data_IF_049037570314
#
_entry.id   IF_049037570314
#
_cell.length_a   1.000
_cell.length_b   1.000
_cell.length_c   1.000
_cell.angle_alpha   90.00
_cell.angle_beta   90.00
_cell.angle_gamma   90.00
#
_symmetry.space_group_name_H-M   'P 1'
#
loop_
_entity.id
_entity.type
_entity.pdbx_description
1 polymer ?
#
# COMPACT_ATOMS: atom_id res chain seq x y z
N UNK A 1 18.99 2.34 4.42
CA UNK A 1 18.61 2.91 6.01
C UNK A 1 18.51 1.24 6.40
N UNK A 2 19.10 0.80 7.17
CA UNK A 2 19.56 -0.11 8.42
C UNK A 2 18.93 0.00 9.25
N UNK A 3 17.65 -1.13 9.91
CA UNK A 3 16.78 -1.33 10.95
C UNK A 3 17.24 -2.17 11.80
N UNK A 4 16.90 -1.92 12.85
CA UNK A 4 17.58 -3.00 14.06
C UNK A 4 17.38 -4.22 13.67
N UNK A 5 18.42 -5.31 14.49
CA UNK A 5 17.94 -6.99 14.39
C UNK A 5 17.10 -7.55 14.89
N UNK A 6 16.03 -6.54 15.43
CA UNK A 6 14.81 -7.21 16.13
C UNK A 6 13.89 -7.10 14.88
N UNK A 7 13.52 -8.57 14.33
CA UNK A 7 12.85 -9.39 13.49
C UNK A 7 11.44 -8.61 13.82
N UNK A 8 11.06 -7.83 12.60
CA UNK A 8 9.55 -7.42 12.37
C UNK A 8 9.12 -7.06 10.92
N UNK A 9 8.13 -7.79 10.72
CA UNK A 9 7.46 -7.42 9.58
C UNK A 9 6.92 -5.90 9.22
N UNK A 10 7.65 -5.10 8.74
CA UNK A 10 6.68 -3.31 8.48
C UNK A 10 6.06 -3.33 7.43
N UNK A 11 4.85 -2.81 7.54
CA UNK A 11 4.41 -3.16 6.25
C UNK A 11 4.19 -1.72 6.18
N UNK A 12 4.91 -0.86 5.02
CA UNK A 12 4.75 0.43 5.06
C UNK A 12 3.37 0.59 3.82
N UNK A 13 3.19 1.84 4.49
CA UNK A 13 2.31 2.71 3.25
C UNK A 13 2.98 2.99 2.16
N UNK A 14 2.32 3.33 1.09
CA UNK A 14 2.76 3.38 -0.48
C UNK A 14 3.46 4.92 -0.14
N UNK A 15 4.25 5.73 -0.94
CA UNK A 15 5.04 6.96 -0.86
C UNK A 15 3.80 7.90 -1.49
N UNK A 16 3.45 8.62 -0.62
CA UNK A 16 2.10 9.56 -0.44
C UNK A 16 3.36 11.13 -0.58
N UNK A 17 3.04 11.78 -1.81
CA UNK A 17 3.76 13.31 -2.05
C UNK A 17 5.40 13.12 -1.33
N UNK A 18 6.14 12.39 -1.49
CA UNK A 18 7.08 11.78 -1.40
C UNK A 18 7.71 11.63 0.31
N UNK A 19 6.52 11.57 1.27
CA UNK A 19 6.63 10.99 2.39
C UNK A 19 6.04 9.25 2.60
N UNK A 20 6.82 8.60 3.43
CA UNK A 20 6.53 6.92 3.15
C UNK A 20 5.91 7.20 5.06
N UNK A 21 4.84 6.29 5.62
CA UNK A 21 5.04 6.24 6.82
C UNK A 21 5.00 4.20 6.75
N UNK A 22 5.16 4.10 8.01
CA UNK A 22 4.77 2.52 8.41
C UNK A 22 5.53 2.73 10.02
N UNK A 23 5.11 2.02 10.11
CA UNK A 23 5.30 0.88 12.14
C UNK A 23 6.18 0.36 12.41
N UNK A 24 7.36 0.90 13.32
CA UNK A 24 8.64 0.50 14.07
C UNK A 24 8.11 -0.48 15.70
N UNK A 25 7.67 -1.52 15.91
CA UNK A 25 7.26 -1.75 16.85
C UNK A 25 6.01 -1.34 17.47
N UNK A 26 6.08 -0.48 18.21
CA UNK A 26 5.18 0.16 18.60
C UNK A 26 5.00 1.46 18.61
N UNK A 27 6.33 2.37 17.46
CA UNK A 27 6.61 3.73 17.14
C UNK A 27 5.95 3.76 15.58
N UNK A 28 4.96 5.21 15.62
CA UNK A 28 5.06 5.39 14.38
C UNK A 28 5.81 6.30 13.92
N UNK A 29 5.99 5.94 12.24
CA UNK A 29 8.08 6.57 11.90
C UNK A 29 6.97 7.25 10.55
N UNK A 30 7.04 8.74 10.72
CA UNK A 30 7.09 9.30 8.76
C UNK A 30 8.40 9.19 8.43
N UNK A 31 8.61 8.99 7.26
CA UNK A 31 10.27 9.24 6.53
C UNK A 31 10.22 9.70 5.59
N UNK A 32 10.69 10.83 5.25
CA UNK A 32 11.09 11.45 3.91
C UNK A 32 12.71 11.19 3.34
N UNK A 33 12.22 9.90 2.02
CA UNK A 33 13.34 9.29 1.73
C UNK A 33 14.54 10.56 1.11
N UNK A 34 14.03 11.62 0.69
CA UNK A 34 14.79 12.72 -0.23
C UNK A 34 15.61 13.17 0.78
N UNK A 35 15.04 13.92 2.09
CA UNK A 35 16.11 14.63 2.66
C UNK A 35 16.88 13.90 3.92
N UNK A 36 16.44 11.83 4.28
CA UNK A 36 16.46 10.84 4.97
C UNK A 36 16.46 11.38 6.20
N UNK A 37 15.25 12.11 6.88
CA UNK A 37 14.80 12.81 7.84
C UNK A 37 13.31 11.90 8.25
N UNK A 38 13.49 11.55 9.99
CA UNK A 38 12.76 10.19 9.97
C UNK A 38 11.95 11.67 10.87
N UNK A 39 10.34 11.47 11.36
CA UNK A 39 9.54 11.64 11.93
C UNK A 39 9.13 10.53 13.31
N UNK A 40 9.45 10.48 14.19
CA UNK A 40 8.78 9.93 15.50
C UNK A 40 7.24 10.31 15.51
N UNK A 41 6.05 9.69 15.42
CA UNK A 41 4.77 10.50 15.64
C UNK A 41 4.98 9.85 16.94
N UNK A 42 4.02 11.01 18.47
CA UNK A 42 2.98 10.28 19.32
C UNK A 42 2.40 9.18 19.26
N UNK A 43 2.85 8.11 20.36
CA UNK A 43 1.69 7.03 20.37
C UNK A 43 0.20 7.86 20.22
N UNK A 44 -0.42 7.27 19.58
CA UNK A 44 -2.55 7.12 19.40
C UNK A 44 -2.48 6.72 20.52
N UNK A 45 -3.56 7.61 20.89
CA UNK A 45 -4.10 6.90 21.95
C UNK A 45 -5.13 5.93 22.05
N UNK A 46 -4.64 4.55 23.05
CA UNK A 46 -5.40 3.81 22.46
C UNK A 46 -4.59 2.52 23.96
N UNK A 47 -5.02 1.15 23.65
CA UNK A 47 -3.98 0.02 23.72
C UNK A 47 -3.23 -0.77 22.77
N UNK A 48 -3.56 -0.67 21.70
CA UNK A 48 -2.98 -1.80 20.69
C UNK A 48 -1.60 -1.33 20.65
N UNK A 49 -0.69 -2.36 20.24
CA UNK A 49 0.12 -1.77 19.76
C UNK A 49 0.49 -2.09 17.97
N UNK A 50 -0.47 -2.57 17.60
CA UNK A 50 -0.84 -3.11 16.00
C UNK A 50 -1.91 -2.15 15.59
N UNK A 51 -1.02 -1.49 14.77
CA UNK A 51 -2.42 -0.08 13.66
C UNK A 51 -1.70 -0.41 12.39
N UNK A 52 -3.19 -0.50 11.75
CA UNK A 52 -3.25 -0.36 10.22
C UNK A 52 -3.00 1.32 9.96
N UNK A 53 -2.02 1.69 9.21
CA UNK A 53 -1.45 2.89 9.26
C UNK A 53 -1.87 3.59 7.57
N UNK A 54 -2.24 4.81 7.18
CA UNK A 54 -2.58 4.97 6.17
C UNK A 54 -1.82 6.40 5.70
N UNK A 55 -1.19 6.89 4.96
CA UNK A 55 -0.68 8.22 4.49
C UNK A 55 -1.96 8.88 3.83
N UNK A 56 -2.09 10.20 3.83
CA UNK A 56 -2.85 10.88 2.64
C UNK A 56 -2.13 11.78 2.90
N UNK A 57 -2.37 12.62 1.87
CA UNK A 57 -2.27 14.20 1.11
C UNK A 57 -2.95 14.93 0.26
N UNK A 58 -3.35 16.34 1.30
CA UNK A 58 -4.56 17.07 0.84
C UNK A 58 -3.43 17.82 0.22
N UNK A 59 -3.67 17.83 -1.85
CA UNK A 59 -3.21 18.60 -2.72
C UNK A 59 -3.92 20.41 -2.27
N UNK A 60 -4.88 20.75 -1.70
CA UNK A 60 -5.33 22.06 -1.89
C UNK A 60 -4.78 22.62 -0.66
N UNK A 61 -4.65 22.65 0.57
CA UNK A 61 -3.94 22.72 1.82
C UNK A 61 -2.47 22.75 1.35
N UNK A 62 -2.13 22.11 0.88
CA UNK A 62 -0.76 21.21 1.02
C UNK A 62 -0.24 20.13 2.29
N UNK A 63 -1.32 19.65 2.56
CA UNK A 63 -1.17 18.96 3.95
C UNK A 63 -1.17 17.39 4.03
N UNK A 64 0.32 16.79 4.86
CA UNK A 64 -0.34 15.32 5.08
C UNK A 64 -0.61 15.21 6.27
N UNK A 65 -1.31 14.05 5.85
CA UNK A 65 -2.29 13.53 7.43
C UNK A 65 -2.07 12.09 7.26
N UNK A 66 -2.13 11.40 8.94
CA UNK A 66 -1.62 10.02 8.93
C UNK A 66 -3.19 10.10 9.92
N UNK A 67 -3.51 8.90 9.20
CA UNK A 67 -4.82 7.96 9.92
C UNK A 67 -4.13 6.67 10.09
N UNK A 68 -5.30 5.67 11.26
CA UNK A 68 -4.48 4.89 12.11
C UNK A 68 -5.90 4.49 12.92
N UNK A 69 -6.20 2.68 12.52
CA UNK A 69 -6.94 2.27 13.08
C UNK A 69 -6.22 0.93 13.78
N UNK A 70 -7.09 0.31 15.03
CA UNK A 70 -6.16 -0.68 15.08
C UNK A 70 -6.70 -2.25 14.30
N UNK A 71 -5.22 -3.34 14.34
CA UNK A 71 -5.85 -4.23 12.77
C UNK A 71 -6.32 -5.05 13.55
N UNK A 72 -7.32 -5.81 12.50
CA UNK A 72 -8.37 -6.45 12.73
C UNK A 72 -9.49 -6.56 13.67
N UNK A 73 -9.62 -4.89 14.26
CA UNK A 73 -10.59 -4.72 15.34
C UNK A 73 -11.66 -3.60 14.58
N UNK A 74 -13.00 -4.15 15.12
CA UNK A 74 -13.93 -3.53 14.63
C UNK A 74 -14.17 -2.21 15.74
N UNK A 75 -14.10 -0.83 14.38
CA UNK A 75 -14.80 0.26 15.27
C UNK A 75 -15.36 0.92 14.06
N UNK A 76 -15.90 2.37 14.87
CA UNK A 76 -16.85 3.40 14.13
C UNK A 76 -16.12 4.26 14.36
N UNK A 77 -14.44 4.86 14.70
CA UNK A 77 -13.34 5.56 15.20
C UNK A 77 -12.57 5.30 14.12
N UNK A 78 -11.73 6.95 14.11
CA UNK A 78 -9.94 6.41 13.74
C UNK A 78 -9.30 7.46 14.24
N UNK A 79 -8.09 7.17 14.46
CA UNK A 79 -7.81 8.14 14.95
C UNK A 79 -6.56 9.17 13.64
N UNK A 80 -6.38 10.50 13.80
CA UNK A 80 -6.08 10.78 12.68
C UNK A 80 -5.39 12.45 13.40
N UNK A 81 -4.16 12.28 12.86
CA UNK A 81 -2.92 13.23 13.07
C UNK A 81 -2.52 14.10 11.45
N UNK A 82 -2.54 15.69 11.79
CA UNK A 82 -1.89 15.90 10.79
C UNK A 82 -0.47 16.62 10.90
N UNK A 83 0.81 16.29 9.72
CA UNK A 83 1.70 16.41 9.77
C UNK A 83 2.29 18.29 10.08
N UNK A 84 2.90 18.21 10.50
CA UNK A 84 3.32 20.17 10.25
C UNK A 84 2.54 20.86 11.80
N UNK A 85 1.38 20.29 12.07
CA UNK A 85 0.30 21.09 12.47
C UNK A 85 1.57 21.13 13.90
N UNK A 86 1.06 22.73 14.56
CA UNK A 86 1.72 23.13 16.29
C UNK A 86 0.91 21.90 17.07
N UNK A 87 -0.32 21.65 17.09
CA UNK A 87 -0.61 21.03 17.66
C UNK A 87 -0.55 19.32 17.24
N UNK A 88 0.35 18.39 17.31
CA UNK A 88 1.18 17.25 17.65
C UNK A 88 0.27 16.22 18.05
N UNK A 89 -1.27 16.53 17.86
CA UNK A 89 -1.88 15.57 19.14
C UNK A 89 -2.86 14.58 17.78
N UNK A 90 -3.11 13.30 18.33
CA UNK A 90 -3.91 12.50 17.32
C UNK A 90 -5.36 13.31 18.15
N UNK A 91 -6.47 13.06 16.63
CA UNK A 91 -8.02 12.86 16.89
C UNK A 91 -8.74 12.37 17.09
N UNK A 92 -10.01 11.96 17.67
CA UNK A 92 -10.50 10.88 17.11
C UNK A 92 -11.27 11.34 15.97
N UNK A 93 -11.91 10.42 15.12
CA UNK A 93 -12.85 10.85 13.73
C UNK A 93 -13.89 9.85 14.01
N UNK A 94 -15.18 10.56 13.34
CA UNK A 94 -15.81 9.00 13.20
C UNK A 94 -16.02 8.38 11.70
N UNK A 95 -15.82 7.23 11.59
CA UNK A 95 -15.77 6.71 10.53
C UNK A 95 -17.68 6.68 10.21
N UNK A 96 -18.34 6.57 11.07
CA UNK A 96 -19.54 6.49 10.35
C UNK A 96 -20.17 5.14 10.07
N UNK A 97 -19.17 4.13 9.85
CA UNK A 97 -19.25 2.55 9.86
C UNK A 97 -18.77 1.67 10.90
N UNK A 98 -19.02 0.92 11.23
CA UNK A 98 -18.66 -0.10 12.29
C UNK A 98 -17.53 -0.95 11.31
N UNK A 99 -16.46 -0.59 10.65
CA UNK A 99 -15.85 -1.73 9.90
C UNK A 99 -14.12 -2.03 10.68
N UNK A 100 -13.42 -2.57 10.24
CA UNK A 100 -12.08 -2.81 10.42
C UNK A 100 -11.23 -3.59 9.08
N UNK A 101 -9.78 -2.90 9.23
CA UNK A 101 -8.42 -3.66 8.11
C UNK A 101 -8.12 -4.68 8.73
N UNK A 102 -8.30 -5.50 7.58
CA UNK A 102 -7.32 -6.75 7.71
C UNK A 102 -6.24 -6.80 7.11
N UNK A 103 -6.17 -5.86 6.71
CA UNK A 103 -4.69 -5.78 5.65
C UNK A 103 -3.83 -4.75 5.63
N UNK A 104 -2.43 -4.72 6.27
CA UNK A 104 -1.74 -3.66 6.65
C UNK A 104 -1.52 -3.03 5.39
N UNK A 105 -1.32 -3.14 4.27
CA UNK A 105 -0.74 -2.33 3.31
C UNK A 105 -1.34 -2.02 1.94
N UNK A 106 -2.81 -2.49 2.44
CA UNK A 106 -3.68 -2.65 1.12
C UNK A 106 -4.28 -0.96 0.77
N UNK A 107 -3.95 -0.20 1.41
CA UNK A 107 -3.96 1.62 1.25
C UNK A 107 -3.55 2.30 0.18
N UNK A 108 -4.52 3.07 -0.99
CA UNK A 108 -3.92 3.72 -1.54
C UNK A 108 -4.24 5.55 -1.42
N UNK A 109 -4.05 6.49 -1.51
CA UNK A 109 -4.25 7.86 -1.61
C UNK A 109 -3.90 8.27 -2.96
N UNK A 110 -5.10 9.02 -3.26
CA UNK A 110 -5.27 9.33 -4.83
C UNK A 110 -5.76 10.41 -5.08
N UNK A 111 -5.49 11.55 -5.34
CA UNK A 111 -5.81 13.16 -5.32
C UNK A 111 -6.77 13.34 -4.01
N UNK A 112 -6.17 13.59 -2.97
CA UNK A 112 -6.46 13.88 -1.57
C UNK A 112 -7.71 12.29 -0.92
N UNK A 113 -8.16 11.45 -1.41
CA UNK A 113 -9.00 10.52 -0.83
C UNK A 113 -7.86 9.03 -0.48
N UNK A 114 -7.99 8.82 0.55
CA UNK A 114 -7.57 7.49 1.18
C UNK A 114 -8.61 6.44 0.86
N UNK A 115 -7.73 5.66 0.54
CA UNK A 115 -8.88 4.35 -0.22
C UNK A 115 -8.14 2.94 0.42
N UNK A 116 -9.10 2.33 1.08
CA UNK A 116 -8.53 1.06 1.78
C UNK A 116 -9.68 -0.24 1.62
N UNK A 117 -8.96 -1.12 1.38
CA UNK A 117 -10.57 -2.28 1.81
C UNK A 117 -10.61 -2.55 3.26
N UNK A 118 -11.74 -2.63 3.33
CA UNK A 118 -12.41 -3.26 5.21
C UNK A 118 -13.31 -3.66 5.28
N UNK A 119 -13.57 -4.33 6.10
CA UNK A 119 -15.07 -5.58 6.11
C UNK A 119 -15.83 -4.28 7.13
N UNK A 120 -17.04 -4.48 7.10
CA UNK A 120 -18.22 -3.25 7.72
C UNK A 120 -18.92 -4.76 8.47
N UNK A 121 -19.12 -4.52 9.63
CA UNK A 121 -19.71 -5.58 10.17
C UNK A 121 -20.71 -6.05 10.36
N UNK A 122 -21.15 -4.61 10.59
CA UNK A 122 -23.35 -4.59 10.50
C UNK A 122 -23.93 -5.14 9.02
N UNK A 123 -23.40 -4.82 7.84
CA UNK A 123 -23.27 -5.49 7.01
C UNK A 123 -22.61 -6.69 6.31
N UNK A 124 -21.86 -7.30 7.02
CA UNK A 124 -21.05 -8.67 6.90
C UNK A 124 -20.52 -8.59 5.31
N UNK A 125 -20.25 -7.80 4.93
CA UNK A 125 -19.46 -7.51 3.30
C UNK A 125 -18.27 -6.22 3.45
N UNK A 126 -17.20 -6.79 2.43
CA UNK A 126 -16.24 -6.03 1.85
C UNK A 126 -16.59 -4.93 0.83
N UNK A 127 -16.10 -3.99 1.37
CA UNK A 127 -16.36 -2.43 0.66
C UNK A 127 -14.69 -1.50 0.58
N UNK A 128 -14.75 -1.33 -0.48
CA UNK A 128 -13.80 -0.25 -0.56
C UNK A 128 -14.00 1.26 0.32
N UNK A 129 -13.70 1.67 1.69
CA UNK A 129 -13.79 2.80 2.18
C UNK A 129 -13.13 3.83 1.66
N UNK A 130 -13.34 5.36 1.68
CA UNK A 130 -12.51 6.16 1.30
C UNK A 130 -12.96 7.27 2.32
N UNK A 131 -11.39 7.62 2.45
CA UNK A 131 -11.07 8.99 3.73
C UNK A 131 -10.70 9.88 2.59
N UNK A 132 -11.82 11.42 2.55
CA UNK A 132 -11.11 12.77 2.14
C UNK A 132 -10.31 12.80 3.16
N UNK A 133 -8.98 13.39 2.86
CA UNK A 133 -8.38 13.76 3.38
C UNK A 133 -8.27 15.18 4.49
N UNK A 134 -8.96 16.11 3.47
CA UNK A 134 -9.36 17.28 3.77
C UNK A 134 -10.51 17.44 4.59
N UNK A 135 -11.75 16.98 4.39
CA UNK A 135 -12.50 17.03 5.42
C UNK A 135 -13.10 16.26 6.01
N UNK A 136 -11.60 15.08 6.07
CA UNK A 136 -12.03 13.83 7.08
C UNK A 136 -13.47 12.84 7.06
N UNK A 137 -14.14 12.86 5.70
CA UNK A 137 -14.83 12.41 5.99
C UNK A 137 -14.85 11.02 5.37
N UNK A 138 -15.47 10.08 5.88
CA UNK A 138 -15.73 8.98 5.48
C UNK A 138 -16.84 8.25 4.46
N UNK A 139 -16.49 7.88 3.36
CA UNK A 139 -17.75 7.15 2.26
C UNK A 139 -17.30 5.42 2.08
N UNK A 140 -18.37 4.96 1.72
CA UNK A 140 -18.55 3.51 1.35
C UNK A 140 -18.84 3.06 0.11
N UNK A 141 -18.22 2.71 -0.76
CA UNK A 141 -17.92 2.51 -2.11
C UNK A 141 -18.13 0.93 -2.44
N UNK A 142 -18.87 0.09 -3.04
CA UNK A 142 -19.39 -1.22 -3.24
C UNK A 142 -17.86 -1.83 -3.94
N UNK A 143 -17.67 -2.96 -3.59
CA UNK A 143 -16.52 -3.38 -4.54
C UNK A 143 -17.16 -3.94 -5.49
N UNK A 144 -16.42 -3.33 -6.70
CA UNK A 144 -16.98 -4.51 -8.45
C UNK A 144 -17.57 -5.12 -8.31
N UNK A 145 -16.50 -6.57 -7.75
CA UNK A 145 -16.67 -7.96 -7.52
C UNK A 145 -16.43 -8.33 -6.25
N UNK A 146 -17.09 -9.64 -5.64
CA UNK A 146 -16.58 -10.59 -4.94
C UNK A 146 -15.19 -10.79 -4.42
N UNK A 147 -14.77 -11.35 -5.78
CA UNK A 147 -13.26 -12.30 -6.47
C UNK A 147 -12.45 -11.36 -6.44
N UNK A 148 -12.27 -9.65 -5.68
CA UNK A 148 -11.28 -8.79 -5.45
C UNK A 148 -10.41 -9.04 -4.58
N UNK A 149 -8.92 -9.20 -5.28
CA UNK A 149 -8.18 -9.08 -4.39
C UNK A 149 -7.54 -8.12 -3.10
N UNK A 150 -7.82 -8.50 -1.99
CA UNK A 150 -8.28 -7.86 -0.81
C UNK A 150 -6.76 -6.89 -0.35
N UNK A 151 -5.72 -7.01 -0.82
CA UNK A 151 -4.57 -6.80 -0.48
C UNK A 151 -3.83 -6.06 -1.76
N UNK A 152 -4.38 -5.77 -2.52
CA UNK A 152 -3.76 -5.27 -3.80
C UNK A 152 -5.01 -3.89 -4.30
N UNK A 153 -4.80 -3.21 -3.67
CA UNK A 153 -4.98 -1.17 -4.23
C UNK A 153 -3.73 -0.55 -5.35
N UNK A 154 -4.24 -0.34 -6.55
CA UNK A 154 -2.87 0.43 -7.00
C UNK A 154 -3.56 1.59 -7.86
N UNK A 155 -2.49 2.74 -7.99
CA UNK A 155 -2.87 3.52 -8.92
C UNK A 155 -2.80 3.11 -10.13
N UNK A 156 -3.43 2.97 -10.95
CA UNK A 156 -3.68 3.11 -12.98
C UNK A 156 -4.25 4.66 -13.17
N UNK A 157 -3.11 5.31 -13.98
CA UNK A 157 -3.10 6.55 -14.37
C UNK A 157 -3.97 7.68 -13.54
N UNK A 158 -3.74 7.91 -12.24
CA UNK A 158 -4.31 8.31 -10.79
C UNK A 158 -5.65 8.21 -10.96
N UNK A 159 -5.93 7.21 -10.87
CA UNK A 159 -7.23 6.62 -10.51
C UNK A 159 -7.21 5.30 -10.06
N UNK A 160 -8.09 4.56 -9.31
CA UNK A 160 -7.71 3.92 -7.76
C UNK A 160 -8.35 2.45 -8.64
N UNK A 161 -7.67 1.71 -9.24
CA UNK A 161 -7.63 0.22 -9.09
C UNK A 161 -7.64 -0.60 -8.48
N UNK A 162 -8.76 -2.45 -8.74
CA UNK A 162 -8.22 -3.42 -7.92
C UNK A 162 -8.17 -4.16 -8.83
N UNK A 163 -7.58 -5.01 -8.20
CA UNK A 163 -7.23 -6.70 -8.54
C UNK A 163 -8.34 -7.62 -8.51
N UNK A 164 -8.55 -8.19 -10.15
CA UNK A 164 -8.77 -9.35 -10.03
C UNK A 164 -8.41 -10.93 -9.18
N UNK A 165 -9.13 -11.86 -8.40
CA UNK A 165 -8.32 -13.08 -8.06
C UNK A 165 -8.53 -14.13 -9.43
N UNK A 166 -9.70 -13.76 -10.76
CA UNK A 166 -9.50 -14.71 -11.43
C UNK A 166 -8.34 -14.50 -12.53
N UNK A 167 -7.94 -15.75 -12.13
CA UNK A 167 -7.02 -15.35 -13.70
C UNK A 167 -7.71 -15.75 -15.23
N UNK A 168 -7.48 -15.05 -16.04
CA UNK A 168 -8.34 -14.98 -16.90
C UNK A 168 -7.87 -15.86 -18.03
N UNK A 169 -8.38 -16.74 -18.43
CA UNK A 169 -7.96 -17.48 -19.80
C UNK A 169 -6.32 -17.48 -20.72
N UNK A 170 -5.24 -17.78 -20.24
CA UNK A 170 -3.87 -17.65 -20.63
C UNK A 170 -3.13 -16.71 -19.95
N UNK A 171 -3.67 -17.10 -18.44
CA UNK A 171 -2.65 -16.03 -17.14
C UNK A 171 -2.86 -14.79 -17.16
N UNK A 172 -3.57 -14.20 -17.61
CA UNK A 172 -4.23 -12.63 -17.72
C UNK A 172 -4.46 -12.39 -16.09
N UNK A 173 -4.61 -11.17 -15.84
CA UNK A 173 -4.95 -10.46 -14.82
C UNK A 173 -6.38 -9.18 -15.30
N UNK A 174 -7.38 -9.30 -14.37
CA UNK A 174 -8.47 -8.17 -14.48
C UNK A 174 -8.19 -6.80 -13.50
N UNK A 175 -7.96 -6.02 -14.40
CA UNK A 175 -8.08 -4.68 -13.46
C UNK A 175 -9.92 -4.12 -13.55
N UNK A 176 -9.77 -3.84 -12.06
CA UNK A 176 -11.37 -2.78 -11.98
C UNK A 176 -10.68 -1.25 -11.86
N UNK A 177 -11.54 -0.46 -12.42
CA UNK A 177 -10.80 0.71 -12.16
C UNK A 177 -11.65 1.29 -11.85
N UNK A 178 -11.54 2.37 -10.66
CA UNK A 178 -13.01 3.27 -9.93
C UNK A 178 -12.82 4.41 -11.13
N UNK A 179 -14.18 4.49 -11.64
CA UNK A 179 -14.73 5.67 -12.51
C UNK A 179 -15.33 6.63 -11.46
N UNK A 180 -15.62 7.86 -12.09
CA UNK A 180 -16.82 9.06 -11.11
C UNK A 180 -17.97 8.60 -11.38
N UNK A 181 -18.30 9.14 -10.03
CA UNK A 181 -19.50 8.49 -9.10
C UNK A 181 -19.83 7.64 -8.52
N UNK A 182 -18.61 6.82 -8.26
CA UNK A 182 -18.30 5.20 -7.59
C UNK A 182 -18.32 4.46 -8.05
N UNK A 183 -18.39 4.57 -10.13
CA UNK A 183 -19.16 3.59 -10.87
C UNK A 183 -17.64 2.60 -10.91
N UNK A 184 -17.95 1.15 -11.41
CA UNK A 184 -16.42 0.54 -11.93
C UNK A 184 -16.42 0.58 -13.36
N UNK A 185 -15.11 0.50 -14.30
CA UNK A 185 -15.26 -0.25 -15.18
C UNK A 185 -14.03 -1.18 -15.36
N UNK A 186 -13.95 -1.97 -16.05
CA UNK A 186 -12.82 -3.38 -16.12
C UNK A 186 -11.93 -3.04 -17.21
N UNK A 187 -11.04 -4.08 -17.04
CA UNK A 187 -10.01 -3.73 -18.65
C UNK A 187 -8.88 -5.46 -18.34
N UNK A 188 -8.68 -6.17 -19.43
CA UNK A 188 -8.19 -7.36 -19.25
C UNK A 188 -6.94 -7.08 -19.57
N UNK A 189 -5.90 -7.39 -18.82
CA UNK A 189 -4.31 -7.47 -19.28
C UNK A 189 -4.34 -9.21 -19.55
N UNK A 190 -4.32 -9.59 -20.66
CA UNK A 190 -3.54 -11.28 -21.28
C UNK A 190 -2.19 -11.16 -20.97
N UNK A 191 -1.55 -11.56 -19.94
CA UNK A 191 -0.13 -11.70 -19.31
C UNK A 191 -0.10 -13.36 -19.84
N UNK A 192 0.61 -13.56 -20.95
CA UNK A 192 1.80 -14.79 -20.82
C UNK A 192 2.41 -15.44 -19.47
N UNK A 193 1.79 -15.03 -18.24
CA UNK A 193 2.62 -15.08 -17.12
C UNK A 193 3.43 -16.29 -16.89
N UNK A 194 3.58 -17.63 -17.61
CA UNK A 194 3.79 -19.05 -17.69
C UNK A 194 4.79 -19.04 -18.69
N UNK A 195 4.66 -17.96 -19.98
CA UNK A 195 6.07 -17.84 -20.90
C UNK A 195 6.88 -16.79 -20.26
N UNK A 196 6.70 -15.93 -19.49
CA UNK A 196 8.07 -14.87 -18.95
C UNK A 196 8.99 -15.46 -18.10
N UNK A 197 8.30 -16.29 -17.08
CA UNK A 197 8.97 -17.25 -15.66
C UNK A 197 7.66 -18.15 -15.38
N UNK A 198 7.88 -19.59 -15.08
CA UNK A 198 7.25 -20.66 -14.68
C UNK A 198 6.75 -19.86 -13.17
N UNK A 199 7.93 -19.23 -12.55
CA UNK A 199 7.92 -18.68 -10.73
C UNK A 199 6.76 -17.82 -10.71
N UNK A 200 6.47 -17.25 -12.11
CA UNK A 200 5.11 -15.71 -12.02
C UNK A 200 3.88 -16.71 -11.71
N UNK A 201 3.72 -17.94 -11.97
CA UNK A 201 2.30 -18.28 -11.72
C UNK A 201 2.12 -19.04 -10.47
N UNK A 202 3.21 -19.09 -9.56
CA UNK A 202 3.40 -19.12 -8.54
C UNK A 202 2.82 -17.66 -7.39
N UNK A 203 2.56 -17.89 -5.87
CA UNK A 203 2.40 -16.55 -5.07
C UNK A 203 4.35 -15.99 -4.44
N UNK A 204 4.77 -16.44 -5.49
CA UNK A 204 6.41 -16.11 -5.51
C UNK A 204 6.60 -14.42 -5.81
N UNK A 205 6.05 -13.61 -6.92
CA UNK A 205 5.50 -12.75 -7.10
C UNK A 205 4.51 -11.43 -7.07
N UNK A 206 4.59 -10.46 -6.44
CA UNK A 206 3.39 -9.60 -5.68
C UNK A 206 3.38 -8.56 -6.75
N UNK A 207 2.12 -8.02 -7.40
CA UNK A 207 2.08 -7.05 -8.28
C UNK A 207 1.79 -5.86 -6.99
N UNK A 208 2.89 -4.80 -7.88
CA UNK A 208 3.34 -3.58 -7.07
C UNK A 208 3.07 -2.62 -7.81
N UNK A 209 2.01 -2.21 -8.68
CA UNK A 209 1.58 -1.34 -9.49
C UNK A 209 1.69 -1.18 -11.23
N UNK A 210 2.00 0.21 -11.78
CA UNK A 210 2.35 0.40 -13.02
C UNK A 210 3.44 1.29 -13.22
N UNK A 211 4.32 1.47 -14.39
CA UNK A 211 5.13 2.23 -14.49
C UNK A 211 4.18 3.73 -15.44
N UNK A 212 4.88 4.46 -15.62
CA UNK A 212 3.95 5.83 -15.94
C UNK A 212 4.08 5.40 -18.11
N UNK A 213 4.85 4.34 -17.84
CA UNK A 213 4.84 3.69 -19.40
C UNK A 213 3.69 2.99 -19.47
N UNK A 214 3.05 2.65 -18.19
CA UNK A 214 1.81 1.28 -18.62
C UNK A 214 2.31 -0.17 -18.41
N UNK A 215 3.93 -0.13 -18.07
CA UNK A 215 4.58 -1.39 -17.37
C UNK A 215 3.82 -2.05 -16.35
N UNK A 216 3.78 -3.39 -16.20
CA UNK A 216 3.14 -3.43 -15.36
C UNK A 216 4.61 -3.93 -14.38
N UNK A 217 4.24 -3.69 -12.60
CA UNK A 217 5.51 -4.09 -12.15
C UNK A 217 5.36 -5.21 -11.01
N UNK A 218 6.27 -6.25 -11.35
CA UNK A 218 6.08 -7.81 -10.43
C UNK A 218 7.13 -7.35 -9.56
N UNK A 219 7.21 -8.02 -8.51
CA UNK A 219 8.58 -8.10 -7.67
C UNK A 219 8.38 -9.28 -6.46
N UNK A 220 9.46 -10.03 -6.40
CA UNK A 220 9.63 -11.08 -5.54
C UNK A 220 9.21 -11.11 -4.12
N UNK A 221 8.25 -11.55 -3.86
CA UNK A 221 7.58 -11.63 -2.55
C UNK A 221 9.01 -11.45 -1.30
N UNK A 222 9.85 -12.93 -1.32
CA UNK A 222 10.85 -12.84 -0.33
C UNK A 222 11.87 -13.57 -0.84
N UNK A 223 13.25 -12.86 -0.64
CA UNK A 223 14.60 -13.32 -1.44
C UNK A 223 15.84 -13.44 -0.40
N UNK A 224 16.74 -14.09 -1.10
CA UNK A 224 17.80 -13.94 0.09
C UNK A 224 18.99 -13.79 -0.29
N UNK A 225 19.05 -14.16 -1.68
CA UNK A 225 20.69 -13.41 -1.96
C UNK A 225 20.52 -12.03 -3.44
N UNK A 226 19.24 -12.44 -4.21
CA UNK A 226 18.76 -11.16 -5.08
C UNK A 226 17.50 -11.40 -5.03
N UNK A 227 17.06 -10.17 -5.21
CA UNK A 227 15.58 -9.84 -5.73
C UNK A 227 15.15 -9.31 -7.00
N UNK A 228 14.59 -10.19 -7.17
CA UNK A 228 14.08 -10.12 -8.88
C UNK A 228 12.81 -9.25 -8.98
N UNK A 229 12.84 -8.33 -9.92
CA UNK A 229 11.68 -6.94 -10.58
C UNK A 229 11.45 -7.61 -12.13
N UNK A 230 9.93 -7.68 -12.08
CA UNK A 230 9.65 -7.53 -13.60
C UNK A 230 9.13 -6.66 -14.11
N UNK A 231 9.16 -6.14 -15.37
CA UNK A 231 8.20 -5.08 -16.08
C UNK A 231 7.62 -5.66 -16.92
N UNK A 232 6.50 -5.78 -16.84
CA UNK A 232 5.70 -6.42 -18.65
C UNK A 232 4.74 -5.27 -19.27
N UNK A 233 5.08 -5.19 -20.24
CA UNK A 233 4.37 -4.27 -21.15
C UNK A 233 3.53 -5.15 -22.32
N UNK A 234 2.13 -5.13 -21.26
CA UNK A 234 1.03 -5.32 -21.88
C UNK A 234 0.23 -4.90 -23.21
N UNK A 235 1.10 -3.87 -24.59
CA UNK A 235 0.48 -3.24 -24.82
C UNK A 235 1.83 -3.78 -26.40
N UNK A 236 2.80 -4.34 -25.71
CA UNK A 236 3.74 -4.66 -26.94
C UNK A 236 4.11 -6.22 -26.34
N UNK A 237 3.55 -6.34 -25.32
CA UNK A 237 3.72 -8.29 -24.90
C UNK A 237 5.42 -8.58 -25.04
N UNK A 238 5.96 -7.59 -24.09
CA UNK A 238 8.00 -7.68 -24.26
C UNK A 238 7.41 -7.28 -22.60
N UNK A 239 8.84 -8.05 -21.81
CA UNK A 239 8.82 -8.16 -20.41
C UNK A 239 10.63 -8.16 -20.45
N UNK A 240 11.15 -6.93 -19.30
CA UNK A 240 12.10 -7.38 -19.18
C UNK A 240 12.78 -7.48 -17.43
N UNK A 241 13.39 -7.79 -17.14
CA UNK A 241 13.83 -8.24 -16.01
C UNK A 241 15.14 -7.79 -14.79
N UNK A 242 15.09 -7.13 -13.99
CA UNK A 242 16.14 -6.60 -13.19
C UNK A 242 16.17 -7.42 -11.98
N UNK A 243 17.76 -8.07 -11.60
CA UNK A 243 18.17 -8.48 -10.70
C UNK A 243 18.78 -7.02 -9.79
N UNK A 244 18.31 -7.50 -8.69
CA UNK A 244 19.06 -6.81 -7.70
C UNK A 244 19.92 -7.55 -6.39
N UNK A 245 21.27 -7.24 -6.73
CA UNK A 245 22.16 -8.02 -6.04
C UNK A 245 22.79 -7.29 -4.61
N UNK A 246 23.62 -8.32 -3.85
CA UNK A 246 24.33 -7.51 -3.31
C UNK A 246 23.55 -7.54 -1.60
N UNK A 247 22.82 -8.77 -1.24
CA UNK A 247 22.16 -8.26 0.15
C UNK A 247 22.77 -9.20 1.12
N UNK A 248 23.83 -9.71 0.98
CA UNK A 248 24.60 -10.89 1.89
C UNK A 248 26.15 -11.09 1.45
N UNK A 249 26.88 -11.04 2.64
CA UNK A 249 28.24 -11.93 2.21
C UNK A 249 27.58 -12.88 3.18
N UNK A 250 28.45 -14.38 2.19
CA UNK A 250 28.17 -15.47 2.79
C UNK A 250 27.76 -15.98 3.76
N UNK A 251 28.53 -15.80 5.04
CA UNK A 251 28.70 -15.91 6.73
C UNK A 251 27.44 -16.25 6.94
N UNK A 252 26.28 -14.83 7.08
CA UNK A 252 24.86 -14.67 7.20
C UNK A 252 23.86 -15.62 7.14
N UNK A 253 24.05 -16.28 6.15
CA UNK A 253 23.22 -17.52 5.50
C UNK A 253 22.82 -18.79 6.35
N UNK A 254 23.92 -18.76 7.07
CA UNK A 254 23.89 -19.98 8.34
C UNK A 254 22.53 -19.33 9.57
N UNK A 255 22.27 -18.15 10.02
CA UNK A 255 21.83 -17.90 10.60
C UNK A 255 20.34 -17.02 10.62
N UNK A 256 19.90 -17.13 9.63
CA UNK A 256 18.09 -16.82 9.40
C UNK A 256 17.64 -17.88 8.62
N UNK A 257 16.57 -18.00 9.05
CA UNK A 257 15.52 -18.88 8.11
C UNK A 257 14.54 -18.58 7.88
N UNK A 258 14.87 -17.26 7.54
CA UNK A 258 13.67 -15.64 7.45
C UNK A 258 14.33 -14.95 5.85
N UNK A 259 13.37 -14.38 4.82
CA UNK A 259 13.92 -14.00 3.70
C UNK A 259 13.84 -12.81 3.92
N UNK A 260 13.97 -11.91 3.09
CA UNK A 260 13.91 -10.44 2.56
C UNK A 260 13.11 -10.23 2.00
N UNK A 261 12.31 -9.21 2.52
CA UNK A 261 10.84 -8.37 1.37
C UNK A 261 11.00 -6.95 0.76
N UNK A 262 11.01 -7.21 -0.04
CA UNK A 262 11.48 -5.78 -1.06
C UNK A 262 10.06 -4.90 -1.02
N UNK A 263 10.28 -3.80 -1.06
CA UNK A 263 9.32 -2.90 -1.09
C UNK A 263 9.50 -1.62 -2.16
N UNK A 264 8.41 -1.19 -2.96
CA UNK A 264 8.70 -0.88 -4.16
C UNK A 264 7.52 0.29 -4.58
N UNK A 265 7.84 1.70 -4.57
CA UNK A 265 6.94 2.93 -4.12
C UNK A 265 7.27 3.62 -6.07
N UNK A 266 6.53 2.80 -6.67
CA UNK A 266 6.58 3.42 -8.37
C UNK A 266 6.17 4.74 -8.31
N UNK A 267 5.61 5.24 -7.70
CA UNK A 267 5.02 6.91 -7.66
C UNK A 267 5.82 7.16 -6.52
N UNK A 268 6.60 6.90 -6.31
CA UNK A 268 7.80 8.32 -5.32
C UNK A 268 8.18 9.44 -5.76
N UNK A 269 7.72 10.33 -5.44
CA UNK A 269 8.46 11.77 -5.80
C UNK A 269 9.12 12.40 -4.54
N UNK A 270 10.48 12.99 -5.26
CA UNK A 270 11.22 13.52 -4.28
C UNK A 270 10.51 14.69 -3.67
N UNK A 271 10.72 14.87 -2.65
CA UNK A 271 10.33 16.01 -1.08
C UNK A 271 11.12 17.10 -0.49
N UNK A 272 11.41 18.27 -0.74
CA UNK A 272 11.92 18.83 0.08
C UNK A 272 11.31 19.31 1.61
N UNK A 273 10.32 18.57 2.07
CA UNK A 273 9.77 18.74 3.07
C UNK A 273 10.76 18.50 4.41
N UNK A 274 10.68 19.68 5.28
CA UNK A 274 11.63 19.38 6.61
C UNK A 274 10.75 18.81 7.54
N UNK A 275 10.84 18.21 8.58
CA UNK A 275 10.26 17.87 9.84
C UNK A 275 10.40 18.80 11.09
N UNK A 276 11.40 19.71 11.18
CA UNK A 276 11.97 20.69 11.54
C UNK A 276 11.02 22.14 11.99
#
# INVERSE_FOLDING_TARGET
MEFSEEMNYFPPTESVNGLICFQESARLIVWNPSTRQLLILPKPNGNSNDLTIFLGYDPVEGKHKVMCMEFSATYDTCRVLTLGSAQKLWRTVKTHYKHRSDYYDSGRCINGVVYHIAYVKDMCVWVLMSFDVRSEIFDMIELPSSDVHKDVLIDYNGRLACVGREIIEKNGIRLWILEKHNKWSSKDFLAPLVHIDKSLSTNKFLLKGFTHAGEIIYVESMFHKSAKIFFYDPVRNTSRRFELKGFTDDEFVLSNEHGYTLHVFPNHVESQISFT
#
